data_IF_822498054873
#
_entry.id   IF_822498054873
#
_cell.length_a   1.000
_cell.length_b   1.000
_cell.length_c   1.000
_cell.angle_alpha   90.00
_cell.angle_beta   90.00
_cell.angle_gamma   90.00
#
_symmetry.space_group_name_H-M   'P 1'
#
loop_
_entity.id
_entity.type
_entity.pdbx_description
1 polymer ?
#
# COMPACT_ATOMS: atom_id res chain seq x y z
N UNK A 1 -17.01 -12.84 3.20
CA UNK A 1 -17.34 -12.31 3.61
C UNK A 1 -16.01 -11.16 4.48
N UNK A 2 -15.21 -10.90 4.81
CA UNK A 2 -14.27 -10.02 5.57
C UNK A 2 -14.47 -9.04 5.96
N UNK A 3 -15.07 -8.62 7.07
CA UNK A 3 -15.39 -8.02 8.37
C UNK A 3 -14.50 -6.94 8.87
N UNK A 4 -13.44 -6.83 7.96
CA UNK A 4 -12.56 -5.61 8.23
C UNK A 4 -12.10 -5.12 6.62
N UNK A 5 -12.24 -3.75 7.13
CA UNK A 5 -11.15 -2.40 6.86
C UNK A 5 -10.37 -3.05 5.18
N UNK A 6 -11.23 -2.18 4.25
CA UNK A 6 -11.30 -1.99 3.03
C UNK A 6 -11.87 -2.82 1.89
N UNK A 7 -12.70 -2.41 0.97
CA UNK A 7 -14.03 -3.83 0.42
C UNK A 7 -12.07 -4.35 -0.81
N UNK A 8 -12.61 -5.26 -1.03
CA UNK A 8 -11.48 -6.01 -1.86
C UNK A 8 -11.11 -5.22 -3.20
N UNK A 9 -12.15 -4.30 -3.72
CA UNK A 9 -12.44 -3.62 -5.14
C UNK A 9 -11.77 -2.66 -4.52
N UNK A 10 -11.32 -1.79 -3.29
CA UNK A 10 -10.87 -0.58 -3.20
C UNK A 10 -9.31 -0.79 -3.00
N UNK A 11 -8.86 -2.09 -2.68
CA UNK A 11 -7.68 -3.01 -2.71
C UNK A 11 -7.06 -2.90 -4.52
N UNK A 12 -8.23 -3.93 -4.66
CA UNK A 12 -7.82 -4.46 -6.74
C UNK A 12 -7.71 -2.12 -7.15
N UNK A 13 -8.52 -1.98 -6.98
CA UNK A 13 -8.19 -0.43 -7.64
C UNK A 13 -7.06 0.57 -6.89
N UNK A 14 -6.66 0.80 -6.23
CA UNK A 14 -5.22 1.27 -5.97
C UNK A 14 -3.96 0.16 -6.50
N UNK A 15 -4.10 -1.18 -6.41
CA UNK A 15 -3.28 -1.74 -7.22
C UNK A 15 -3.37 -1.58 -8.74
N UNK A 16 -4.34 -1.86 -9.68
CA UNK A 16 -4.65 -1.25 -10.82
C UNK A 16 -3.96 -0.14 -11.37
N UNK A 17 -4.43 0.97 -10.41
CA UNK A 17 -3.84 2.14 -10.95
C UNK A 17 -2.57 2.34 -10.83
N UNK A 18 -1.75 1.90 -9.89
CA UNK A 18 -0.07 1.56 -9.72
C UNK A 18 0.98 0.54 -10.90
N UNK A 19 -0.25 0.04 -11.45
CA UNK A 19 0.39 -0.98 -12.11
C UNK A 19 0.39 -0.07 -13.84
N UNK A 20 -1.00 0.25 -13.95
CA UNK A 20 -1.12 0.92 -15.29
C UNK A 20 -0.01 2.61 -14.98
N UNK A 21 0.28 2.96 -14.35
CA UNK A 21 1.56 4.06 -14.13
C UNK A 21 2.50 3.36 -14.51
N UNK A 22 3.10 2.27 -13.81
CA UNK A 22 4.16 1.56 -14.00
C UNK A 22 4.95 1.13 -15.23
N UNK A 23 3.17 0.16 -15.66
CA UNK A 23 3.34 -0.06 -17.60
C UNK A 23 3.63 1.07 -18.70
N UNK A 24 2.97 2.29 -18.09
CA UNK A 24 3.08 3.46 -18.42
C UNK A 24 4.30 4.24 -19.07
N UNK A 25 5.10 3.92 -17.96
CA UNK A 25 6.80 4.57 -17.76
C UNK A 25 7.36 3.56 -18.46
N UNK A 26 7.08 2.15 -18.49
CA UNK A 26 8.25 0.99 -19.15
C UNK A 26 7.83 1.06 -20.33
N UNK A 27 6.73 1.96 -21.06
CA UNK A 27 6.36 1.75 -22.47
C UNK A 27 6.97 3.03 -23.51
N UNK A 28 7.34 4.07 -22.61
CA UNK A 28 7.23 5.47 -22.91
C UNK A 28 8.72 5.85 -22.89
N UNK A 29 9.47 5.28 -22.24
CA UNK A 29 11.01 5.34 -21.74
C UNK A 29 11.43 4.46 -22.15
N UNK A 30 11.21 3.49 -23.05
CA UNK A 30 11.78 2.22 -23.06
C UNK A 30 12.67 1.80 -21.98
N UNK A 31 12.63 1.86 -21.28
CA UNK A 31 13.41 1.53 -19.70
C UNK A 31 12.45 0.00 -19.27
N UNK A 32 13.50 -1.08 -18.97
CA UNK A 32 13.04 -2.11 -18.06
C UNK A 32 12.55 -1.48 -16.44
N UNK A 33 11.28 -1.98 -16.11
CA UNK A 33 10.77 -1.89 -14.76
C UNK A 33 12.01 -2.59 -14.05
N UNK A 34 12.28 -1.86 -13.10
CA UNK A 34 13.37 -1.59 -12.11
C UNK A 34 12.66 -1.37 -10.38
N UNK A 35 12.80 -2.51 -9.96
CA UNK A 35 12.23 -2.35 -8.20
C UNK A 35 13.28 -1.79 -7.62
N UNK A 36 12.80 -0.47 -7.16
CA UNK A 36 13.89 0.22 -6.06
C UNK A 36 13.10 0.87 -5.06
N UNK A 37 14.32 1.09 -3.55
CA UNK A 37 14.30 1.66 -2.76
C UNK A 37 13.55 2.81 -2.44
N UNK A 38 13.56 3.22 -1.11
CA UNK A 38 12.80 4.40 -0.89
C UNK A 38 13.89 5.37 -1.00
N UNK A 39 15.08 5.37 -1.03
CA UNK A 39 15.88 6.68 -1.62
C UNK A 39 15.58 6.57 -3.08
N UNK A 40 15.12 5.41 -4.08
CA UNK A 40 15.34 5.40 -5.03
C UNK A 40 16.14 4.50 -6.17
N UNK A 41 17.06 3.85 -5.06
CA UNK A 41 18.03 3.09 -5.78
C UNK A 41 17.71 1.16 -5.79
N UNK A 42 18.65 1.08 -6.88
CA UNK A 42 17.80 -0.26 -7.67
C UNK A 42 18.36 -1.95 -6.46
N UNK A 43 17.33 -2.17 -6.23
CA UNK A 43 17.47 -3.33 -5.35
C UNK A 43 16.84 -4.62 -6.08
N UNK A 44 17.01 -5.99 -5.43
CA UNK A 44 16.05 -7.18 -5.69
C UNK A 44 15.07 -7.54 -4.86
N UNK A 45 14.47 -8.51 -5.51
CA UNK A 45 13.14 -8.89 -4.88
C UNK A 45 13.06 -9.12 -3.37
N UNK A 46 14.43 -9.80 -3.24
CA UNK A 46 14.91 -10.52 -1.98
C UNK A 46 14.98 -8.69 -0.98
N UNK A 47 15.83 -8.44 -1.41
CA UNK A 47 16.81 -6.65 -0.52
C UNK A 47 15.15 -6.12 0.17
N UNK A 48 14.26 -6.10 -1.09
CA UNK A 48 12.90 -5.56 -0.78
C UNK A 48 11.97 -6.16 0.35
N UNK A 49 11.98 -7.60 0.11
CA UNK A 49 11.30 -7.85 1.63
C UNK A 49 12.55 -7.65 2.83
N UNK A 50 13.32 -7.60 2.75
CA UNK A 50 14.14 -7.38 4.00
C UNK A 50 14.18 -6.32 4.24
N UNK A 51 13.59 -5.23 3.74
CA UNK A 51 13.63 -3.60 3.98
C UNK A 51 11.39 -3.63 4.44
N UNK A 52 11.66 -4.27 3.92
CA UNK A 52 9.70 -4.52 4.25
C UNK A 52 9.64 -4.93 5.60
N UNK A 53 10.36 -6.04 6.19
CA UNK A 53 9.62 -6.48 7.46
C UNK A 53 11.28 -6.06 8.57
N UNK A 54 12.11 -5.10 7.84
CA UNK A 54 12.55 -4.32 9.12
C UNK A 54 12.31 -2.93 9.50
N UNK A 55 11.99 -2.23 7.91
CA UNK A 55 11.52 -1.14 8.41
C UNK A 55 10.19 -0.56 7.94
N UNK A 56 9.32 -1.76 7.81
CA UNK A 56 7.47 -1.49 7.20
C UNK A 56 6.72 -1.83 7.88
N UNK A 57 7.52 -2.34 9.21
CA UNK A 57 6.33 -2.65 10.12
C UNK A 57 5.77 -1.54 11.63
N UNK A 58 4.56 -1.41 11.24
CA UNK A 58 3.75 -0.84 12.19
C UNK A 58 3.36 -0.79 13.33
N UNK A 59 3.98 -0.36 14.55
CA UNK A 59 3.85 -0.56 16.00
C UNK A 59 2.67 -1.12 15.94
N UNK A 60 2.36 -1.89 17.36
CA UNK A 60 1.11 -2.28 17.97
C UNK A 60 0.17 -0.39 18.23
N UNK A 61 0.62 0.20 18.66
CA UNK A 61 0.21 1.39 19.09
C UNK A 61 -0.60 1.94 18.34
N UNK A 62 0.69 2.58 17.33
CA UNK A 62 -0.29 3.13 15.76
C UNK A 62 -1.16 2.71 15.07
N UNK A 63 -1.30 1.05 14.97
CA UNK A 63 -2.25 0.24 14.75
C UNK A 63 -3.83 0.52 15.73
N UNK A 64 -3.62 0.44 16.64
CA UNK A 64 -4.59 0.50 17.91
C UNK A 64 -5.15 1.87 17.47
N UNK A 65 -4.04 2.70 17.37
CA UNK A 65 -4.68 4.33 17.25
C UNK A 65 -5.68 4.44 15.71
N UNK A 66 -4.79 4.25 14.85
CA UNK A 66 -5.69 4.02 13.57
C UNK A 66 -7.02 3.23 13.50
N UNK A 67 -7.02 2.37 14.13
CA UNK A 67 -8.34 1.31 14.14
C UNK A 67 -9.50 2.22 14.99
N UNK A 68 -9.01 3.17 16.00
CA UNK A 68 -9.64 3.79 16.71
C UNK A 68 -10.51 5.01 15.78
N UNK A 69 -9.61 5.75 15.03
CA UNK A 69 -9.68 6.62 14.10
C UNK A 69 -10.97 6.48 13.14
N UNK A 70 -11.14 4.95 12.62
CA UNK A 70 -11.74 4.46 11.75
C UNK A 70 -12.74 3.92 11.95
N UNK A 71 -13.36 3.94 13.38
CA UNK A 71 -14.10 2.93 14.03
C UNK A 71 -15.12 4.45 14.48
N UNK A 72 -14.49 5.78 14.66
CA UNK A 72 -15.44 6.70 15.02
C UNK A 72 -15.86 6.83 13.58
N UNK A 73 -15.40 7.29 12.64
CA UNK A 73 -15.72 7.97 11.38
C UNK A 73 -16.53 6.92 10.93
N UNK A 74 -16.57 5.42 11.32
CA UNK A 74 -17.80 4.55 11.05
C UNK A 74 -18.99 5.08 11.62
N UNK A 75 -18.79 5.02 12.85
CA UNK A 75 -19.63 5.43 13.86
C UNK A 75 -20.57 6.61 13.31
N UNK A 76 -19.81 8.15 13.20
CA UNK A 76 -20.52 9.07 12.55
C UNK A 76 -21.25 9.02 11.22
N UNK A 77 -20.53 8.22 10.54
CA UNK A 77 -21.89 7.76 9.25
C UNK A 77 -23.15 6.97 9.02
N UNK A 78 -23.11 6.60 10.76
CA UNK A 78 -24.56 5.55 10.91
C UNK A 78 -25.28 6.61 11.64
N UNK A 79 -24.91 7.64 12.36
CA UNK A 79 -25.35 8.59 13.14
C UNK A 79 -26.33 10.00 12.29
N UNK A 80 -26.21 9.53 10.98
CA UNK A 80 -27.20 10.60 10.37
C UNK A 80 -27.29 10.29 9.37
#
# INVERSE_FOLDING_TARGET
>A
MTTQGHCHTQASIAVARKLTERIWVTITTGRRYQLRDTNGDPITSRAAKEIINTHCHVDASTRARTRAHTSVARKSKLTH
#
